data_IF_996186051349
#
_entry.id   IF_996186051349
#
_cell.length_a   1.000
_cell.length_b   1.000
_cell.length_c   1.000
_cell.angle_alpha   90.00
_cell.angle_beta   90.00
_cell.angle_gamma   90.00
#
_symmetry.space_group_name_H-M   'P 1'
#
loop_
_entity.id
_entity.type
_entity.pdbx_description
1 polymer ?
#
# COMPACT_ATOMS: atom_id res chain seq x y z
N UNK A 1 10.12 17.84 24.59
CA UNK A 1 11.61 18.34 23.86
C UNK A 1 11.20 19.62 23.39
N UNK A 2 12.51 20.33 23.32
CA UNK A 2 12.05 21.73 22.34
C UNK A 2 11.66 21.54 21.09
N UNK A 3 10.93 22.29 20.14
CA UNK A 3 10.58 22.17 19.08
C UNK A 3 11.74 22.38 18.11
N UNK A 4 11.86 21.67 16.93
CA UNK A 4 13.26 21.58 16.60
C UNK A 4 12.73 22.76 15.18
N UNK A 5 13.95 23.50 15.11
CA UNK A 5 13.92 24.83 13.92
C UNK A 5 14.45 24.32 12.51
N UNK A 6 15.40 23.13 12.75
CA UNK A 6 15.68 23.11 11.32
C UNK A 6 16.00 21.67 11.25
N UNK A 7 15.91 20.93 9.79
CA UNK A 7 16.40 19.40 9.69
C UNK A 7 17.00 19.52 8.11
N UNK A 8 17.87 18.22 8.24
CA UNK A 8 18.28 17.79 6.62
C UNK A 8 17.34 18.08 6.02
N UNK A 9 16.37 16.89 6.41
CA UNK A 9 15.11 16.62 5.61
C UNK A 9 13.67 16.33 6.38
N UNK A 10 12.46 16.80 5.96
CA UNK A 10 11.24 16.68 6.79
C UNK A 10 10.49 15.76 5.60
N UNK A 11 10.13 14.71 6.16
CA UNK A 11 9.04 13.61 5.51
C UNK A 11 8.15 13.72 6.45
N UNK A 12 6.71 14.05 5.36
CA UNK A 12 5.37 14.43 5.56
C UNK A 12 4.41 12.82 5.59
N UNK A 13 4.15 12.63 6.43
CA UNK A 13 3.40 11.33 6.89
C UNK A 13 3.79 9.93 7.36
N UNK A 14 3.34 9.95 8.41
CA UNK A 14 3.31 8.87 9.54
C UNK A 14 3.04 7.07 9.03
N UNK A 15 2.56 7.31 7.74
CA UNK A 15 2.27 6.03 6.88
C UNK A 15 3.06 4.98 6.90
N UNK A 16 3.26 3.81 5.96
CA UNK A 16 4.30 2.68 5.71
C UNK A 16 4.93 4.35 4.85
N UNK A 17 4.80 4.43 3.96
CA UNK A 17 5.45 5.00 2.85
C UNK A 17 6.85 6.39 3.51
N UNK A 18 5.83 6.86 4.47
CA UNK A 18 6.73 8.15 4.98
C UNK A 18 7.79 7.53 6.31
N UNK A 19 7.11 6.59 7.46
CA UNK A 19 8.16 5.77 7.60
C UNK A 19 9.28 5.08 7.46
N UNK A 20 8.88 4.22 6.15
CA UNK A 20 10.14 3.71 5.49
C UNK A 20 11.25 4.70 5.36
N UNK A 21 10.89 5.73 4.19
CA UNK A 21 11.69 7.29 4.63
C UNK A 21 12.43 7.53 4.91
N UNK A 22 11.93 7.89 6.00
CA UNK A 22 12.77 8.52 7.36
C UNK A 22 13.42 7.52 7.88
N UNK A 23 13.31 6.09 7.80
CA UNK A 23 14.13 5.13 9.09
C UNK A 23 14.83 4.89 7.58
N UNK A 24 15.26 4.73 6.33
CA UNK A 24 16.34 4.88 5.45
C UNK A 24 17.06 5.88 4.81
N UNK A 25 16.48 7.40 4.97
CA UNK A 25 17.39 8.12 5.08
C UNK A 25 18.13 8.65 6.17
N UNK A 26 17.68 8.04 7.21
CA UNK A 26 18.70 8.21 8.63
C UNK A 26 19.63 7.05 8.67
N UNK A 27 19.13 6.08 8.29
CA UNK A 27 20.02 4.70 7.65
C UNK A 27 21.30 4.82 7.14
N UNK A 28 20.62 5.26 5.97
CA UNK A 28 21.84 5.75 5.30
C UNK A 28 22.84 7.40 5.24
N UNK A 29 22.54 7.27 6.78
CA UNK A 29 23.81 8.45 7.29
C UNK A 29 23.04 9.48 7.52
N UNK A 30 21.41 10.55 6.96
CA UNK A 30 21.28 11.94 7.11
C UNK A 30 21.27 12.05 8.88
N UNK A 31 21.52 12.78 9.65
CA UNK A 31 21.43 13.29 10.61
C UNK A 31 20.00 13.83 11.51
N UNK A 32 19.60 14.69 11.01
CA UNK A 32 18.57 15.30 11.67
C UNK A 32 16.99 15.18 10.29
N UNK A 33 16.43 14.28 10.45
CA UNK A 33 15.34 13.62 9.82
C UNK A 33 14.37 14.08 10.57
N UNK A 34 13.17 14.75 10.37
CA UNK A 34 12.09 14.78 10.80
C UNK A 34 10.92 14.28 10.83
N UNK A 35 9.84 13.48 11.43
CA UNK A 35 9.12 13.06 10.15
C UNK A 35 7.87 13.39 11.11
N UNK A 36 6.52 14.22 10.48
CA UNK A 36 5.39 15.26 11.03
C UNK A 36 4.73 14.29 10.48
N UNK A 37 3.54 13.93 11.25
CA UNK A 37 1.77 13.76 11.20
C UNK A 37 0.76 13.94 12.31
N UNK A 38 0.05 14.16 11.31
CA UNK A 38 -1.17 15.14 11.50
C UNK A 38 -1.92 14.55 12.50
N UNK A 39 -2.13 13.05 12.51
CA UNK A 39 -2.38 12.10 13.96
C UNK A 39 -1.68 11.53 14.79
N UNK A 40 -2.20 10.52 14.70
CA UNK A 40 -1.25 9.23 15.24
C UNK A 40 -0.44 8.40 14.18
N UNK A 41 0.63 7.94 14.14
CA UNK A 41 1.82 6.76 13.27
C UNK A 41 0.28 5.75 12.74
N UNK A 42 0.68 5.42 11.43
CA UNK A 42 -0.52 4.30 11.03
C UNK A 42 -1.64 4.95 11.12
N UNK A 43 -2.46 6.11 11.24
CA UNK A 43 -3.72 6.60 11.31
C UNK A 43 -4.44 6.72 10.34
N UNK A 44 -3.65 6.73 8.87
CA UNK A 44 -3.72 6.58 7.30
C UNK A 44 -4.25 5.15 7.12
N UNK A 45 -4.00 5.42 5.68
CA UNK A 45 -4.38 3.59 4.62
C UNK A 45 -3.75 2.74 5.64
N UNK A 46 -2.69 2.81 6.31
CA UNK A 46 -1.61 1.67 6.58
C UNK A 46 -2.54 0.75 8.02
N UNK A 47 -2.96 1.96 8.84
CA UNK A 47 -3.76 1.05 9.81
C UNK A 47 -4.67 0.48 9.56
N UNK A 48 -5.15 0.61 8.46
CA UNK A 48 -6.95 0.07 7.66
C UNK A 48 -6.87 -0.69 7.07
N UNK A 49 -5.71 -1.19 5.93
CA UNK A 49 -5.83 -2.02 5.20
C UNK A 49 -5.76 -3.78 5.47
N UNK A 50 -5.51 -4.24 4.66
CA UNK A 50 -5.85 -6.04 4.79
C UNK A 50 -4.10 -6.53 4.51
N UNK A 51 -3.15 -5.28 4.96
CA UNK A 51 -1.62 -5.37 5.11
C UNK A 51 -1.24 -6.53 3.92
N UNK A 52 -1.80 -7.11 2.66
CA UNK A 52 -1.54 -7.68 1.85
C UNK A 52 0.05 -7.53 0.83
N UNK A 53 0.52 -8.27 0.47
CA UNK A 53 1.64 -8.13 -0.52
C UNK A 53 1.94 -9.29 -1.21
N UNK A 54 1.71 -8.72 -2.10
CA UNK A 54 2.51 -9.71 -4.01
C UNK A 54 3.70 -9.38 -5.15
N UNK A 55 3.63 -10.26 -5.59
CA UNK A 55 4.02 -10.12 -7.02
C UNK A 55 3.77 -10.75 -8.21
N UNK A 56 2.81 -11.36 -8.07
CA UNK A 56 2.00 -11.67 -8.73
C UNK A 56 0.87 -10.67 -9.77
N UNK A 57 1.58 -9.61 -10.67
CA UNK A 57 1.29 -8.52 -11.38
C UNK A 57 1.13 -8.54 -12.85
N UNK A 58 0.73 -8.49 -13.47
CA UNK A 58 0.51 -8.04 -14.94
C UNK A 58 1.35 -7.18 -15.59
N UNK A 59 1.43 -6.04 -15.11
CA UNK A 59 3.07 -5.07 -15.51
C UNK A 59 4.14 -5.44 -14.92
N UNK A 60 5.47 -5.58 -15.85
CA UNK A 60 6.56 -5.91 -15.86
C UNK A 60 7.13 -4.90 -14.70
N UNK A 61 6.90 -4.06 -14.63
CA UNK A 61 7.69 -2.96 -13.24
C UNK A 61 6.71 -3.41 -11.87
N UNK A 62 4.82 -3.47 -12.02
CA UNK A 62 4.58 -4.05 -10.88
C UNK A 62 5.39 -5.42 -10.99
N UNK A 63 5.76 -6.42 -11.35
CA UNK A 63 6.48 -7.37 -11.06
C UNK A 63 7.88 -7.35 -10.40
N UNK A 64 8.86 -6.99 -10.79
CA UNK A 64 9.97 -6.07 -10.66
C UNK A 64 10.00 -5.90 -9.39
N UNK A 65 8.68 -4.43 -8.82
CA UNK A 65 8.80 -3.75 -7.47
C UNK A 65 8.21 -4.86 -6.27
N UNK A 66 7.20 -5.64 -6.59
CA UNK A 66 6.81 -6.84 -6.29
C UNK A 66 7.49 -7.62 -5.40
N UNK A 67 7.97 -8.34 -6.36
CA UNK A 67 9.34 -9.11 -6.00
C UNK A 67 10.42 -8.47 -5.21
N UNK A 68 10.85 -7.52 -5.16
CA UNK A 68 11.95 -6.45 -4.65
C UNK A 68 11.26 -6.26 -3.18
N UNK A 69 9.47 -6.19 -3.07
CA UNK A 69 8.67 -5.97 -1.79
C UNK A 69 9.02 -7.39 -1.09
N UNK A 70 8.60 -8.56 -2.03
CA UNK A 70 7.99 -9.81 -1.39
C UNK A 70 10.30 -10.65 -0.78
N UNK A 71 10.96 -9.96 -1.20
CA UNK A 71 12.22 -10.02 -0.90
C UNK A 71 12.55 -9.34 0.59
N UNK A 72 12.26 -7.84 0.67
CA UNK A 72 12.03 -7.05 1.31
C UNK A 72 11.59 -7.50 2.50
N UNK A 73 10.06 -8.13 2.87
CA UNK A 73 9.19 -8.69 3.73
C UNK A 73 9.62 -9.54 4.54
N UNK A 74 10.19 -10.91 4.00
CA UNK A 74 11.07 -11.70 4.39
C UNK A 74 12.01 -11.80 5.49
N UNK A 75 12.49 -10.41 4.81
CA UNK A 75 14.12 -9.88 5.95
C UNK A 75 13.78 -9.02 7.06
N UNK A 76 12.51 -8.03 6.70
CA UNK A 76 12.14 -7.29 7.75
C UNK A 76 12.53 -6.88 9.20
N UNK A 77 12.07 -8.46 9.22
CA UNK A 77 11.28 -8.30 11.18
C UNK A 77 12.70 -8.44 11.86
N UNK A 78 14.05 -9.53 10.98
CA UNK A 78 15.38 -9.14 11.52
C UNK A 78 15.82 -7.62 11.16
N UNK A 79 15.87 -7.04 10.01
CA UNK A 79 16.31 -5.76 9.51
C UNK A 79 16.30 -4.79 10.69
N UNK A 80 14.64 -4.91 10.83
CA UNK A 80 14.36 -3.77 12.03
C UNK A 80 14.16 -4.07 13.30
N UNK A 81 14.30 -5.71 14.13
CA UNK A 81 14.71 -5.90 15.24
C UNK A 81 13.62 -6.63 15.45
N UNK A 82 12.43 -6.86 15.26
CA UNK A 82 11.42 -6.26 15.45
C UNK A 82 10.07 -7.53 14.58
N UNK A 83 9.64 -8.68 15.46
CA UNK A 83 8.19 -9.18 15.00
C UNK A 83 7.17 -8.48 14.46
N UNK A 84 7.08 -8.94 12.74
CA UNK A 84 6.38 -8.02 11.83
C UNK A 84 4.72 -8.40 11.36
N UNK A 85 4.75 -10.07 11.94
CA UNK A 85 3.55 -10.57 12.34
C UNK A 85 3.27 -11.01 10.55
N UNK A 86 5.17 -11.54 9.82
CA UNK A 86 4.61 -11.74 8.39
C UNK A 86 4.36 -13.25 7.95
N UNK A 87 3.39 -13.57 7.87
CA UNK A 87 2.34 -14.90 6.92
C UNK A 87 2.17 -15.08 5.45
N UNK A 88 3.11 -16.05 4.74
CA UNK A 88 3.43 -16.28 3.53
C UNK A 88 2.28 -17.89 3.06
N UNK A 89 0.87 -17.20 2.63
CA UNK A 89 -0.14 -18.21 2.54
C UNK A 89 -0.13 -18.42 1.00
N UNK A 90 0.42 -17.48 0.75
CA UNK A 90 0.25 -17.47 -1.25
C UNK A 90 -0.55 -16.97 -1.63
N UNK A 91 -0.90 -16.32 -3.00
CA UNK A 91 -1.87 -16.04 -3.51
C UNK A 91 -2.64 -16.62 -4.10
N UNK A 92 -4.28 -16.74 -4.31
CA UNK A 92 -4.96 -17.91 -5.08
C UNK A 92 -5.83 -17.47 -5.80
N UNK A 93 -5.67 -16.53 -6.90
CA UNK A 93 -6.66 -16.08 -8.04
C UNK A 93 -7.71 -17.10 -8.58
N UNK A 94 -8.98 -16.61 -8.52
CA UNK A 94 -10.06 -17.33 -8.78
C UNK A 94 -10.67 -16.43 -10.08
N UNK A 95 -10.76 -17.57 -11.32
CA UNK A 95 -11.12 -16.89 -12.89
C UNK A 95 -12.46 -17.67 -12.36
N UNK A 96 -13.45 -16.60 -13.28
CA UNK A 96 -14.98 -17.45 -13.70
C UNK A 96 -15.55 -16.79 -14.76
N UNK A 97 -14.29 -16.69 -15.63
CA UNK A 97 -14.27 -16.22 -17.35
C UNK A 97 -13.26 -17.26 -17.66
N UNK A 98 -13.80 -17.80 -19.32
CA UNK A 98 -12.59 -18.07 -20.14
C UNK A 98 -11.48 -16.55 -20.14
N UNK A 99 -11.87 -15.97 -20.48
CA UNK A 99 -10.89 -14.18 -20.69
C UNK A 99 -9.81 -14.38 -19.19
N UNK A 100 -10.42 -14.61 -18.26
CA UNK A 100 -9.62 -14.24 -17.07
C UNK A 100 -8.48 -15.35 -17.13
N UNK A 101 -9.04 -16.67 -17.51
CA UNK A 101 -8.12 -17.62 -17.64
C UNK A 101 -6.61 -17.50 -18.63
N UNK A 102 -7.41 -16.87 -19.88
CA UNK A 102 -6.35 -16.55 -20.81
C UNK A 102 -5.53 -15.14 -20.33
N UNK A 103 -5.80 -14.22 -19.55
CA UNK A 103 -4.93 -13.43 -18.70
C UNK A 103 -4.34 -13.98 -17.96
N UNK A 104 -4.71 -14.74 -16.80
CA UNK A 104 -3.68 -15.48 -16.30
C UNK A 104 -2.51 -16.01 -16.92
N UNK A 105 -2.21 -16.84 -18.06
CA UNK A 105 -1.68 -17.73 -18.37
C UNK A 105 -0.31 -16.40 -19.09
N UNK A 106 -1.02 -15.19 -20.08
CA UNK A 106 0.16 -14.10 -20.00
C UNK A 106 0.41 -13.35 -19.09
N UNK A 107 0.12 -13.49 -17.43
CA UNK A 107 -0.07 -12.47 -16.46
C UNK A 107 1.47 -13.82 -15.90
N UNK A 108 0.87 -15.02 -16.08
CA UNK A 108 2.51 -16.38 -15.50
C UNK A 108 3.16 -16.38 -16.25
N UNK A 109 3.12 -16.52 -17.64
CA UNK A 109 4.34 -16.07 -18.59
C UNK A 109 5.31 -14.99 -18.31
N UNK A 110 4.68 -13.67 -18.42
CA UNK A 110 5.39 -12.70 -17.82
C UNK A 110 6.23 -12.96 -16.71
N UNK A 111 5.56 -12.80 -15.04
CA UNK A 111 5.97 -13.89 -13.98
C UNK A 111 6.96 -14.05 -13.99
N UNK A 112 6.85 -15.15 -14.86
CA UNK A 112 8.08 -16.58 -14.66
C UNK A 112 9.49 -16.41 -15.33
N UNK A 113 9.23 -15.14 -16.59
CA UNK A 113 10.25 -14.78 -16.87
C UNK A 113 11.22 -13.54 -16.25
N UNK A 114 10.08 -12.88 -15.18
CA UNK A 114 10.96 -11.86 -14.39
C UNK A 114 11.41 -12.94 -13.02
N UNK A 115 11.21 -14.14 -13.26
CA UNK A 115 11.74 -14.72 -11.94
C UNK A 115 10.51 -14.87 -10.32
N UNK A 116 9.14 -15.02 -11.15
CA UNK A 116 7.93 -15.16 -10.25
C UNK A 116 7.66 -16.37 -10.59
N UNK A 117 8.17 -17.13 -9.46
CA UNK A 117 7.43 -18.72 -9.67
C UNK A 117 6.02 -19.24 -10.04
N UNK A 118 4.94 -17.97 -10.31
CA UNK A 118 3.68 -18.40 -10.79
C UNK A 118 3.23 -19.88 -11.42
N UNK A 119 2.18 -20.24 -11.33
CA UNK A 119 1.81 -21.56 -11.97
C UNK A 119 -0.07 -21.49 -11.62
N UNK A 120 -0.39 -22.28 -12.96
CA UNK A 120 -1.98 -22.38 -13.05
C UNK A 120 -1.89 -23.61 -12.20
N UNK A 121 -3.17 -23.47 -11.21
CA UNK A 121 -3.74 -24.79 -10.92
C UNK A 121 -4.84 -25.72 -11.02
N UNK A 122 -5.00 -26.98 -11.33
CA UNK A 122 -6.51 -27.38 -11.32
C UNK A 122 -7.36 -27.42 -9.96
N UNK A 123 -8.18 -27.53 -10.34
CA UNK A 123 -9.72 -27.62 -9.10
C UNK A 123 -9.15 -28.48 -8.45
N UNK A 124 -9.01 -29.81 -8.16
CA UNK A 124 -8.42 -30.65 -6.81
C UNK A 124 -6.87 -29.81 -6.37
N UNK A 125 -6.02 -29.14 -7.03
CA UNK A 125 -4.88 -28.39 -6.08
C UNK A 125 -5.42 -27.46 -5.34
N UNK A 126 -6.11 -26.78 -6.19
CA UNK A 126 -7.28 -25.26 -5.17
C UNK A 126 -7.83 -25.60 -4.60
N UNK A 127 -8.27 -26.79 -4.59
CA UNK A 127 -9.03 -27.67 -2.80
C UNK A 127 -8.55 -28.31 -2.47
N UNK A 128 -7.40 -28.43 -2.67
CA UNK A 128 -6.31 -28.88 -1.79
C UNK A 128 -5.49 -27.53 -0.40
N UNK A 129 -5.72 -27.03 -1.43
CA UNK A 129 -5.11 -25.63 -0.64
C UNK A 129 -6.06 -24.83 0.01
N UNK A 130 -7.27 -24.79 -0.40
CA UNK A 130 -8.70 -24.36 0.35
C UNK A 130 -9.67 -25.24 0.06
N UNK A 131 -9.83 -26.68 1.19
CA UNK A 131 -10.74 -27.33 1.28
C UNK A 131 -12.14 -26.51 1.28
N UNK A 132 -12.85 -25.80 1.95
CA UNK A 132 -13.59 -25.03 1.73
C UNK A 132 -14.18 -24.16 0.54
N UNK A 133 -12.84 -23.55 -0.48
CA UNK A 133 -13.54 -23.51 -1.55
C UNK A 133 -14.78 -23.88 -2.39
N UNK A 134 -16.00 -23.06 -2.69
CA UNK A 134 -17.05 -23.27 -3.94
C UNK A 134 -16.45 -23.47 -5.17
N UNK A 135 -16.32 -24.37 -5.64
CA UNK A 135 -15.56 -24.79 -7.39
C UNK A 135 -16.62 -24.15 -8.28
N UNK A 136 -17.88 -24.07 -8.24
CA UNK A 136 -18.93 -24.02 -8.59
C UNK A 136 -18.82 -22.75 -9.55
N UNK A 137 -18.71 -22.35 -10.82
CA UNK A 137 -18.88 -21.68 -12.07
C UNK A 137 -17.50 -20.96 -11.96
N UNK A 138 -16.55 -21.55 -11.12
CA UNK A 138 -15.00 -21.38 -11.57
C UNK A 138 -14.36 -22.01 -12.84
N UNK A 139 -13.63 -21.30 -13.30
CA UNK A 139 -12.58 -21.38 -14.82
C UNK A 139 -11.08 -21.87 -14.90
N UNK A 140 -11.06 -21.36 -13.74
CA UNK A 140 -9.11 -21.48 -13.36
C UNK A 140 -9.12 -20.97 -12.18
N UNK A 141 -7.55 -21.36 -11.99
CA UNK A 141 -6.70 -20.31 -10.33
C UNK A 141 -5.32 -20.56 -10.97
N UNK A 142 -4.83 -19.71 -10.32
CA UNK A 142 -3.80 -19.50 -10.32
C UNK A 142 -3.19 -19.19 -9.07
N UNK A 143 -1.55 -19.37 -8.90
CA UNK A 143 -1.12 -19.45 -7.03
C UNK A 143 0.75 -18.78 -7.40
N UNK A 144 0.54 -18.42 -6.50
CA UNK A 144 2.20 -18.31 -6.12
C UNK A 144 2.65 -18.07 -4.50
N UNK A 145 3.28 -18.39 -4.08
CA UNK A 145 3.74 -19.17 -2.88
C UNK A 145 3.62 -17.85 -1.90
N UNK A 146 4.73 -16.93 -2.21
CA UNK A 146 5.45 -16.20 -1.27
C UNK A 146 4.74 -15.18 -0.86
N UNK A 147 3.77 -15.17 -1.82
CA UNK A 147 2.65 -13.77 -1.54
C UNK A 147 2.00 -13.98 -0.34
N UNK A 148 1.65 -13.23 0.35
CA UNK A 148 0.87 -12.77 1.47
C UNK A 148 0.66 -11.80 1.91
N UNK A 149 0.65 -11.74 3.61
CA UNK A 149 0.51 -10.30 4.22
C UNK A 149 1.38 -10.62 5.61
N UNK A 150 1.14 -9.47 5.99
CA UNK A 150 1.96 -8.86 7.56
C UNK A 150 0.99 -8.59 8.50
N UNK A 151 1.45 -8.12 9.65
CA UNK A 151 0.47 -6.87 10.46
C UNK A 151 0.55 -5.67 10.42
N UNK A 152 -0.12 -4.97 9.57
CA UNK A 152 0.20 -3.39 9.42
C UNK A 152 0.69 -2.07 10.45
N UNK A 153 0.06 -2.83 11.59
CA UNK A 153 0.44 -1.76 12.99
C UNK A 153 1.38 -1.88 13.70
N UNK A 154 1.97 -3.95 13.65
CA UNK A 154 3.39 -4.37 13.53
C UNK A 154 4.35 -3.91 12.92
N UNK A 155 4.41 -4.23 11.73
CA UNK A 155 4.97 -3.02 10.80
C UNK A 155 5.56 -2.01 10.62
N UNK A 156 4.29 -1.05 10.80
CA UNK A 156 4.89 0.42 10.75
C UNK A 156 5.43 0.97 12.23
N UNK A 157 4.47 -0.15 13.34
CA UNK A 157 5.72 0.28 15.03
C UNK A 157 7.15 -0.39 14.55
N UNK A 158 7.46 -1.86 14.10
CA UNK A 158 9.06 -1.71 13.96
C UNK A 158 9.61 -0.73 13.15
N UNK A 159 9.28 -0.44 12.26
CA UNK A 159 9.53 0.68 11.02
C UNK A 159 9.83 2.34 12.34
N UNK A 160 8.90 2.15 13.21
CA UNK A 160 9.01 3.80 14.07
C UNK A 160 10.20 3.31 14.57
N UNK A 161 10.28 2.01 15.86
CA UNK A 161 11.48 2.19 16.72
C UNK A 161 12.67 2.42 15.96
N UNK A 162 12.70 1.18 15.04
CA UNK A 162 14.28 1.30 14.59
C UNK A 162 14.34 2.77 13.98
N UNK A 163 13.48 3.66 13.04
CA UNK A 163 13.89 5.15 12.68
C UNK A 163 13.96 5.45 13.99
N UNK A 164 13.19 5.59 15.24
CA UNK A 164 13.90 6.25 16.63
C UNK A 164 15.20 6.25 16.99
N UNK A 165 15.88 4.36 16.98
CA UNK A 165 17.27 4.10 17.12
C UNK A 165 17.84 4.70 16.07
N UNK A 166 17.91 4.99 14.82
CA UNK A 166 18.57 6.42 13.53
C UNK A 166 18.19 7.52 14.02
N UNK A 167 18.01 7.65 15.36
CA UNK A 167 17.95 9.37 15.22
C UNK A 167 16.45 9.99 15.09
N UNK A 168 15.80 9.46 13.77
CA UNK A 168 14.64 10.35 13.85
C UNK A 168 13.52 10.86 14.39
N UNK A 169 13.19 12.11 14.42
CA UNK A 169 12.81 13.28 15.47
C UNK A 169 11.10 12.79 14.84
N UNK A 170 10.31 12.06 15.58
CA UNK A 170 8.74 11.93 15.25
C UNK A 170 7.93 12.93 15.39
N UNK A 171 7.02 14.31 14.88
CA UNK A 171 5.89 14.91 15.87
C UNK A 171 5.11 13.97 14.99
N UNK A 172 4.25 13.93 16.30
CA UNK A 172 2.86 13.35 16.24
C UNK A 172 2.03 14.62 16.71
N UNK A 173 1.16 14.54 15.78
CA UNK A 173 -0.06 16.11 16.20
C UNK A 173 0.50 17.21 15.35
N UNK A 174 0.57 17.13 14.04
CA UNK A 174 1.67 18.21 13.58
C UNK A 174 1.15 18.18 12.14
N UNK A 175 0.12 19.34 12.08
CA UNK A 175 -0.51 19.40 10.50
C UNK A 175 0.58 20.44 9.64
N UNK A 176 0.37 20.18 8.41
CA UNK A 176 1.85 20.95 7.54
C UNK A 176 0.51 21.78 7.10
N UNK A 177 0.82 23.40 7.44
CA UNK A 177 0.06 24.17 6.59
C UNK A 177 0.23 24.72 5.59
N UNK A 178 1.94 25.41 5.28
CA UNK A 178 2.44 25.40 4.41
C UNK A 178 4.16 25.11 4.08
N UNK A 179 4.63 25.95 3.03
CA UNK A 179 5.91 26.19 2.86
C UNK A 179 6.54 27.24 2.60
N UNK A 180 7.79 27.15 2.74
CA UNK A 180 8.85 28.54 2.68
C UNK A 180 9.68 27.85 1.51
N UNK A 181 9.11 28.94 0.35
CA UNK A 181 10.48 28.97 -1.09
C UNK A 181 10.99 29.68 -1.36
N UNK A 182 12.09 29.70 -2.09
CA UNK A 182 13.21 30.76 -2.28
C UNK A 182 13.83 30.35 -4.14
N UNK A 183 13.73 30.80 -5.12
CA UNK A 183 14.30 30.48 -5.96
C UNK A 183 14.12 29.55 -6.48
N UNK A 184 12.86 28.69 -6.46
CA UNK A 184 12.46 27.47 -7.12
C UNK A 184 12.61 26.69 -6.40
N UNK A 185 13.50 26.59 -4.91
CA UNK A 185 13.49 25.55 -4.35
C UNK A 185 12.53 25.86 -2.94
N UNK A 186 12.59 24.73 -1.76
CA UNK A 186 12.08 24.54 -1.02
C UNK A 186 13.33 25.21 0.14
N UNK A 187 12.37 25.79 0.94
CA UNK A 187 13.45 26.48 2.52
C UNK A 187 13.18 25.88 3.62
N UNK A 188 11.41 25.30 3.56
CA UNK A 188 11.52 24.70 5.09
C UNK A 188 9.64 24.66 4.93
N UNK A 189 8.92 23.87 6.02
CA UNK A 189 8.05 23.59 6.32
C UNK A 189 7.51 24.21 7.18
N UNK A 190 6.43 24.71 7.03
CA UNK A 190 5.06 25.53 8.19
C UNK A 190 4.19 24.65 8.81
N UNK A 191 4.34 24.51 10.05
CA UNK A 191 3.09 24.10 10.68
C UNK A 191 2.14 24.81 11.98
N UNK A 192 1.11 23.70 12.38
CA UNK A 192 0.87 24.42 13.39
C UNK A 192 1.04 24.56 14.67
N UNK A 193 2.47 24.04 14.88
CA UNK A 193 3.47 23.68 15.87
C UNK A 193 4.63 24.89 15.71
N UNK A 194 5.07 25.69 14.73
CA UNK A 194 5.53 26.39 14.24
C UNK A 194 6.65 25.93 13.16
N UNK A 195 7.85 26.70 12.43
CA UNK A 195 8.33 25.69 11.53
C UNK A 195 9.63 25.35 11.10
N UNK A 196 9.94 24.68 10.52
CA UNK A 196 11.28 23.87 10.21
C UNK A 196 11.71 24.34 9.10
N UNK A 197 12.79 25.01 9.27
CA UNK A 197 13.55 24.85 7.80
C UNK A 197 14.58 23.96 7.40
N UNK A 198 15.00 23.42 6.14
CA UNK A 198 15.25 22.09 5.44
C UNK A 198 15.16 22.95 4.19
N UNK A 199 15.72 22.26 3.63
CA UNK A 199 16.08 21.85 1.75
C UNK A 199 15.50 20.50 1.12
N UNK A 200 15.13 19.99 2.28
CA UNK A 200 14.46 18.55 1.47
C UNK A 200 12.96 18.02 2.25
N UNK A 201 12.24 18.11 0.96
CA UNK A 201 10.82 17.64 1.68
C UNK A 201 10.27 16.57 0.87
N UNK A 202 9.92 15.55 1.94
CA UNK A 202 9.33 14.37 1.04
C UNK A 202 7.83 14.39 1.47
N UNK A 203 6.78 14.13 0.56
CA UNK A 203 5.34 14.38 0.35
C UNK A 203 4.96 13.08 0.47
N UNK A 204 5.06 11.82 1.07
CA UNK A 204 4.45 10.39 1.91
C UNK A 204 3.08 10.74 1.95
N UNK A 205 2.10 11.66 2.09
CA UNK A 205 1.01 11.97 3.27
C UNK A 205 -0.22 11.30 2.22
N UNK A 206 -0.19 9.86 1.28
CA UNK A 206 -1.20 9.22 1.28
C UNK A 206 -2.03 10.03 -0.37
N UNK A 207 -3.72 9.81 0.54
CA UNK A 207 -4.54 9.98 -0.22
C UNK A 207 -4.65 11.89 0.03
N UNK A 208 -3.80 12.13 0.90
CA UNK A 208 -3.92 13.81 1.44
C UNK A 208 -2.75 14.46 0.65
N UNK A 209 -1.55 13.71 -0.21
CA UNK A 209 -0.50 14.10 -0.67
C UNK A 209 -0.82 15.17 -2.15
N UNK A 210 -1.61 15.07 -2.85
CA UNK A 210 -2.16 16.19 -3.82
C UNK A 210 -2.64 17.60 -2.95
N UNK A 211 -3.40 17.14 -1.82
CA UNK A 211 -3.42 18.53 -1.14
C UNK A 211 -2.00 19.33 -0.52
N UNK A 212 -1.51 18.29 -0.08
CA UNK A 212 0.26 19.10 0.48
C UNK A 212 0.61 19.61 -0.50
N UNK A 213 0.67 18.98 -1.37
CA UNK A 213 1.65 19.51 -3.20
C UNK A 213 0.86 20.74 -3.18
N UNK A 214 -0.49 21.14 -3.29
CA UNK A 214 -1.26 22.17 -3.38
C UNK A 214 -0.88 23.41 -2.76
N UNK A 215 -0.16 23.03 -0.78
CA UNK A 215 0.01 24.25 -0.38
C UNK A 215 1.86 25.01 -0.85
N UNK A 216 2.35 24.10 -2.00
CA UNK A 216 3.96 24.33 -2.31
C UNK A 216 3.32 24.74 -3.91
N UNK A 217 2.23 25.05 -4.10
CA UNK A 217 1.64 25.47 -5.87
C UNK A 217 1.91 24.35 -6.62
N UNK A 218 2.27 22.52 -6.21
CA UNK A 218 2.44 22.29 -7.31
C UNK A 218 1.09 21.45 -7.09
N UNK A 219 0.97 21.33 -8.71
CA UNK A 219 -0.71 20.05 -9.41
C UNK A 219 -0.28 18.83 -9.65
N UNK A 220 -0.46 18.03 -8.66
CA UNK A 220 0.50 16.34 -8.36
C UNK A 220 -1.31 15.72 -8.73
N UNK A 221 -1.66 14.79 -9.63
CA UNK A 221 -2.53 14.38 -9.78
C UNK A 221 -3.26 12.68 -9.06
N UNK A 222 -2.99 13.41 -7.73
CA UNK A 222 -3.60 12.62 -6.70
C UNK A 222 -4.23 13.02 -5.73
N UNK A 223 -5.62 11.76 -5.83
CA UNK A 223 -7.24 11.82 -4.62
C UNK A 223 -7.10 10.98 -3.90
N UNK A 224 -7.76 11.28 -2.97
CA UNK A 224 -8.42 10.22 -1.94
C UNK A 224 -9.47 9.16 -2.56
N UNK A 225 -9.88 7.81 -2.91
CA UNK A 225 -10.90 7.11 -2.80
C UNK A 225 -11.10 6.14 -1.35
N UNK A 226 -12.56 6.13 -1.02
CA UNK A 226 -12.74 5.55 0.04
C UNK A 226 -13.13 4.17 -0.48
N UNK A 227 -11.96 3.29 0.45
CA UNK A 227 -12.70 1.78 0.15
C UNK A 227 -12.85 1.18 1.86
N UNK A 228 -13.45 0.50 1.75
CA UNK A 228 -14.66 -0.41 2.68
C UNK A 228 -13.47 -1.74 3.00
N UNK A 229 -13.62 -2.05 4.18
CA UNK A 229 -13.38 -3.75 4.97
C UNK A 229 -14.02 -3.94 6.33
N UNK A 230 -13.86 -5.00 5.49
CA UNK A 230 -15.03 -6.12 7.07
C UNK A 230 -13.77 -7.16 7.75
N UNK A 231 -14.12 -7.16 9.03
CA UNK A 231 -13.56 -8.01 9.81
C UNK A 231 -14.75 -9.28 10.43
N UNK A 232 -14.09 -10.30 10.46
CA UNK A 232 -15.61 -11.32 11.50
C UNK A 232 -15.16 -11.37 12.75
N UNK A 233 -15.86 -12.30 13.74
CA UNK A 233 -15.06 -12.96 14.91
C UNK A 233 -13.84 -14.15 14.17
N UNK A 234 -13.00 -14.49 15.47
CA UNK A 234 -12.39 -15.09 15.02
C UNK A 234 -13.24 -16.49 15.33
N UNK A 235 -12.45 -17.72 14.49
CA UNK A 235 -13.11 -18.80 13.94
C UNK A 235 -11.91 -20.01 13.98
N UNK A 236 -12.00 -21.10 13.71
CA UNK A 236 -11.09 -22.00 13.85
C UNK A 236 -10.17 -22.24 12.28
N UNK A 237 -8.86 -21.67 12.45
CA UNK A 237 -7.80 -21.72 11.27
C UNK A 237 -7.64 -22.15 10.23
N UNK A 238 -8.10 -21.85 9.05
CA UNK A 238 -8.43 -22.84 7.85
C UNK A 238 -9.44 -22.60 7.28
N UNK A 239 -10.37 -22.22 7.55
CA UNK A 239 -11.51 -21.37 6.82
C UNK A 239 -11.29 -21.13 4.90
N UNK A 240 -10.02 -19.71 5.57
CA UNK A 240 -9.38 -19.51 4.17
C UNK A 240 -8.04 -19.48 4.39
N UNK A 241 -7.22 -20.43 4.24
CA UNK A 241 -6.25 -20.77 4.67
C UNK A 241 -5.28 -20.09 3.90
N UNK A 242 -5.57 -19.90 2.79
CA UNK A 242 -4.79 -18.72 1.19
C UNK A 242 -5.58 -17.71 1.13
N UNK A 243 -4.89 -16.21 0.85
CA UNK A 243 -5.40 -15.07 0.70
C UNK A 243 -6.20 -16.08 -0.77
N UNK A 244 -7.14 -15.03 -0.84
CA UNK A 244 -7.89 -15.39 -1.90
C UNK A 244 -8.42 -14.56 -2.93
N UNK A 245 -8.19 -14.19 -4.10
CA UNK A 245 -8.72 -13.13 -4.90
C UNK A 245 -9.28 -13.22 -6.17
N UNK A 246 -10.40 -12.57 -6.48
CA UNK A 246 -11.20 -12.16 -8.01
C UNK A 246 -10.80 -10.72 -8.55
N UNK A 247 -10.77 -10.53 -10.02
CA UNK A 247 -11.01 -9.20 -10.25
C UNK A 247 -12.44 -9.22 -11.34
N UNK A 248 -13.09 -10.30 -10.83
CA UNK A 248 -14.23 -10.02 -11.92
C UNK A 248 -14.85 -11.34 -11.13
N UNK A 249 -15.89 -11.84 -10.29
CA UNK A 249 -16.54 -10.41 -8.86
C UNK A 249 -15.17 -10.14 -8.73
N UNK A 250 -15.14 -8.78 -8.25
CA UNK A 250 -14.17 -8.33 -7.71
C UNK A 250 -14.20 -8.89 -6.32
N UNK A 251 -13.09 -9.19 -5.28
CA UNK A 251 -13.22 -9.54 -4.14
C UNK A 251 -11.83 -9.59 -3.73
N UNK A 252 -11.41 -10.03 -2.43
CA UNK A 252 -10.05 -10.69 -1.93
C UNK A 252 -10.74 -10.77 -0.70
N UNK A 253 -10.45 -11.97 0.04
CA UNK A 253 -10.23 -12.31 1.67
C UNK A 253 -9.01 -13.28 1.89
N UNK A 254 -9.03 -13.08 3.45
CA UNK A 254 -7.46 -13.48 4.03
C UNK A 254 -8.17 -13.79 5.43
N UNK A 255 -7.69 -15.32 5.81
CA UNK A 255 -8.00 -15.38 7.52
C UNK A 255 -6.20 -14.93 7.99
N UNK A 256 -6.65 -14.22 9.08
CA UNK A 256 -5.57 -13.90 10.09
C UNK A 256 -5.40 -15.01 11.09
N UNK A 257 -3.86 -15.39 11.38
CA UNK A 257 -3.41 -16.12 12.58
C UNK A 257 -4.55 -16.28 13.62
N UNK A 258 -5.05 -15.63 14.15
CA UNK A 258 -5.88 -15.77 15.19
C UNK A 258 -7.17 -15.74 14.92
N UNK A 259 -7.71 -16.34 13.78
CA UNK A 259 -8.74 -17.17 12.96
C UNK A 259 -9.81 -15.55 12.38
N UNK A 260 -10.02 -14.70 12.54
CA UNK A 260 -10.49 -13.33 12.07
C UNK A 260 -10.31 -13.09 10.24
N UNK A 261 -11.34 -13.60 9.82
CA UNK A 261 -11.41 -13.28 8.25
C UNK A 261 -11.35 -11.76 7.70
N UNK A 262 -10.81 -11.40 7.42
CA UNK A 262 -10.72 -9.81 6.30
C UNK A 262 -11.32 -9.85 5.27
N UNK A 263 -12.16 -9.66 4.75
CA UNK A 263 -12.74 -9.56 3.56
C UNK A 263 -12.92 -7.97 2.84
N UNK A 264 -12.80 -7.63 1.31
CA UNK A 264 -13.09 -6.11 1.08
C UNK A 264 -13.50 -5.98 -0.78
N UNK A 265 -13.41 -5.28 -1.28
CA UNK A 265 -13.82 -5.43 -2.66
C UNK A 265 -13.42 -3.44 -3.28
N UNK A 266 -13.59 -3.51 -4.33
CA UNK A 266 -13.55 -2.08 -5.03
C UNK A 266 -14.49 -1.19 -4.57
N UNK A 267 -15.03 -0.18 -4.49
CA UNK A 267 -16.17 0.71 -4.16
C UNK A 267 -17.35 0.59 -4.74
N UNK A 268 -17.03 0.49 -6.76
CA UNK A 268 -17.96 0.05 -7.75
C UNK A 268 -18.73 -1.07 -7.58
N UNK A 269 -18.77 -2.07 -7.00
CA UNK A 269 -19.54 -2.81 -7.42
C UNK A 269 -20.70 -3.07 -5.84
N UNK A 270 -20.80 -2.01 -5.15
CA UNK A 270 -21.92 -1.63 -3.89
C UNK A 270 -21.85 0.17 -4.24
N UNK A 271 -21.57 0.99 -4.76
CA UNK A 271 -22.04 2.20 -4.58
C UNK A 271 -22.13 3.19 -6.20
N UNK A 272 -22.43 3.60 -6.28
CA UNK A 272 -23.21 4.20 -8.06
C UNK A 272 -22.27 5.70 -8.57
N UNK A 273 -21.99 6.00 -7.08
CA UNK A 273 -20.93 7.15 -7.00
C UNK A 273 -19.75 7.29 -6.61
N UNK A 274 -18.82 7.58 -6.77
CA UNK A 274 -17.79 8.20 -5.57
C UNK A 274 -18.13 8.48 -4.46
N UNK A 275 -17.56 8.27 -3.47
CA UNK A 275 -17.88 8.79 -1.77
C UNK A 275 -16.52 10.15 -2.57
N UNK A 276 -17.55 11.39 -1.56
CA UNK A 276 -17.09 12.31 -1.69
C UNK A 276 -15.35 12.01 -0.69
N UNK A 277 -14.13 12.72 -0.75
CA UNK A 277 -13.30 12.88 -0.17
C UNK A 277 -13.68 13.71 1.75
N UNK A 278 -13.95 13.48 1.98
CA UNK A 278 -14.38 13.26 3.69
C UNK A 278 -13.44 12.64 4.51
N UNK A 279 -12.97 13.50 5.23
CA UNK A 279 -11.88 13.09 6.36
C UNK A 279 -12.35 11.61 6.97
N UNK A 280 -12.21 10.65 6.31
CA UNK A 280 -12.64 9.42 7.32
C UNK A 280 -13.93 9.07 7.87
N UNK A 281 -15.02 9.47 6.89
CA UNK A 281 -16.53 9.13 7.25
C UNK A 281 -16.39 7.71 7.20
N UNK A 282 -16.67 7.17 8.64
CA UNK A 282 -16.67 6.17 9.55
C UNK A 282 -18.13 5.43 9.52
N UNK A 283 -18.50 6.02 7.89
CA UNK A 283 -20.43 5.74 8.12
C UNK A 283 -20.65 4.31 7.11
N UNK A 284 -21.31 3.21 8.10
CA UNK A 284 -21.66 2.00 7.67
C UNK A 284 -22.26 2.02 6.50
N UNK A 285 -21.51 1.36 5.48
CA UNK A 285 -22.01 1.25 4.11
C UNK A 285 -23.08 -0.12 3.97
N UNK A 286 -23.95 -0.42 4.58
CA UNK A 286 -25.01 -1.22 4.47
C UNK A 286 -24.82 -2.29 3.22
N UNK A 287 -24.64 -1.56 2.38
CA UNK A 287 -24.75 -2.21 0.67
C UNK A 287 -23.37 -2.71 0.61
N UNK A 288 -22.08 -2.38 1.12
CA UNK A 288 -21.08 -2.83 1.33
C UNK A 288 -20.82 -4.23 1.92
N UNK A 289 -21.39 -4.24 2.83
CA UNK A 289 -21.54 -5.66 4.15
C UNK A 289 -22.74 -6.65 3.22
N UNK A 290 -23.60 -6.34 2.96
CA UNK A 290 -24.74 -6.95 2.06
C UNK A 290 -23.72 -7.60 0.75
N UNK A 291 -23.23 -6.76 0.12
CA UNK A 291 -22.61 -6.98 -1.01
C UNK A 291 -21.49 -8.10 -0.70
N UNK A 292 -20.69 -8.01 0.38
CA UNK A 292 -19.22 -8.53 0.49
C UNK A 292 -19.79 -10.15 1.24
N UNK A 293 -20.25 -9.90 2.34
CA UNK A 293 -21.30 -11.16 2.83
C UNK A 293 -21.59 -12.22 1.72
N UNK A 294 -22.52 -11.76 0.77
CA UNK A 294 -23.23 -12.56 -0.34
C UNK A 294 -21.71 -13.33 -0.95
N UNK A 295 -21.01 -12.31 -1.40
CA UNK A 295 -19.50 -13.05 -2.06
C UNK A 295 -18.73 -14.12 -0.92
N UNK A 296 -18.41 -13.61 0.25
CA UNK A 296 -18.13 -14.57 1.14
C UNK A 296 -18.53 -15.76 1.39
N UNK A 297 -20.05 -15.93 1.66
CA UNK A 297 -20.81 -17.22 1.40
C UNK A 297 -20.76 -17.86 0.24
N UNK A 298 -20.79 -17.30 -0.63
CA UNK A 298 -20.51 -18.01 -2.44
C UNK A 298 -19.46 -18.83 -2.50
N UNK A 299 -18.13 -17.75 -1.90
CA UNK A 299 -17.07 -18.70 -2.49
C UNK A 299 -16.44 -19.56 -1.76
N UNK A 300 -16.59 -19.21 -0.47
CA UNK A 300 -16.31 -20.32 1.02
C UNK A 300 -17.79 -20.01 1.69
N UNK A 301 -18.87 -21.30 1.27
CA UNK A 301 -20.26 -21.71 1.97
C UNK A 301 -19.85 -22.02 3.75
N UNK A 302 -18.56 -22.20 4.57
CA UNK A 302 -18.37 -22.57 5.56
C UNK A 302 -18.33 -20.95 6.65
N UNK A 303 -18.00 -19.93 5.68
CA UNK A 303 -18.31 -18.33 5.99
C UNK A 303 -19.66 -18.39 6.63
N UNK A 304 -21.27 -18.66 6.58
CA UNK A 304 -22.19 -18.55 6.38
C UNK A 304 -22.47 -18.84 8.22
N UNK A 305 -23.12 -18.10 8.51
CA UNK A 305 -23.39 -17.19 10.03
C UNK A 305 -22.19 -17.30 11.09
N UNK A 306 -21.11 -16.76 10.61
CA UNK A 306 -19.93 -15.94 10.86
C UNK A 306 -20.28 -15.02 11.01
N UNK A 307 -20.10 -14.01 12.20
CA UNK A 307 -20.13 -12.92 12.32
C UNK A 307 -19.88 -11.61 12.31
N UNK A 308 -19.97 -10.65 11.36
CA UNK A 308 -19.27 -9.69 10.99
C UNK A 308 -19.28 -9.09 12.22
N UNK A 309 -17.48 -8.64 12.84
CA UNK A 309 -17.23 -7.96 14.31
C UNK A 309 -17.06 -6.53 14.03
N UNK A 310 -16.60 -6.47 12.67
CA UNK A 310 -16.21 -5.03 12.52
C UNK A 310 -16.69 -4.42 10.73
N UNK A 311 -16.64 -3.20 10.61
CA UNK A 311 -16.62 -3.05 9.07
C UNK A 311 -15.79 -1.44 9.41
N UNK A 312 -14.91 -0.71 8.68
CA UNK A 312 -14.16 0.13 8.02
C UNK A 312 -14.08 1.04 6.81
N UNK A 313 -13.54 1.75 6.92
CA UNK A 313 -12.95 2.57 5.42
C UNK A 313 -11.70 2.93 5.59
N UNK A 314 -10.51 2.51 4.93
CA UNK A 314 -9.42 3.33 4.57
C UNK A 314 -9.75 4.39 3.23
N UNK A 315 -8.89 5.47 2.96
CA UNK A 315 -8.43 5.98 1.60
C UNK A 315 -7.50 5.67 1.08
N UNK A 316 -7.69 5.15 -0.52
CA UNK A 316 -6.41 5.24 -1.30
C UNK A 316 -5.94 6.53 -1.74
N UNK A 317 -4.26 6.04 -2.04
CA UNK A 317 -4.57 7.47 -2.86
C UNK A 317 -4.27 6.92 -4.41
N UNK A 318 -5.15 7.40 -4.80
CA UNK A 318 -5.55 7.07 -6.19
C UNK A 318 -4.92 8.03 -7.04
N UNK A 319 -3.98 7.15 -8.51
CA UNK A 319 -3.25 8.07 -9.12
C UNK A 319 -4.18 7.56 -10.98
N UNK A 320 -3.60 8.12 -12.07
CA UNK A 320 -4.42 8.44 -13.19
C UNK A 320 -4.27 6.68 -13.82
N UNK A 321 -2.96 6.10 -13.42
CA UNK A 321 -3.06 4.49 -13.61
C UNK A 321 -2.57 3.85 -12.78
N UNK A 322 -3.23 4.48 -11.25
CA UNK A 322 -2.93 3.43 -10.40
C UNK A 322 -1.72 2.69 -9.95
N UNK A 323 -0.52 3.68 -10.04
CA UNK A 323 0.64 3.17 -10.14
C UNK A 323 1.29 4.34 -8.91
N UNK A 324 2.48 3.78 -8.64
CA UNK A 324 3.38 5.22 -7.75
C UNK A 324 3.63 6.22 -8.30
N UNK A 325 3.98 7.31 -7.87
CA UNK A 325 4.04 8.43 -8.13
C UNK A 325 5.41 9.28 -6.94
N UNK A 326 6.45 9.06 -7.68
CA UNK A 326 7.56 8.63 -6.68
C UNK A 326 8.96 9.50 -7.63
N UNK A 327 9.59 10.38 -6.64
CA UNK A 327 10.42 11.33 -7.61
C UNK A 327 10.47 12.99 -7.09
N UNK A 328 11.29 13.76 -7.09
CA UNK A 328 11.70 14.89 -7.36
C UNK A 328 11.00 16.26 -8.27
N UNK A 329 10.46 17.26 -7.57
CA UNK A 329 9.44 18.18 -8.58
C UNK A 329 10.93 18.99 -9.69
N UNK A 330 10.30 18.63 -10.78
CA UNK A 330 10.78 19.22 -11.35
C UNK A 330 10.74 20.90 -11.40
N UNK A 331 9.83 21.94 -11.03
CA UNK A 331 9.30 23.13 -10.99
C UNK A 331 10.01 22.94 -9.77
N UNK A 332 10.25 21.86 -8.71
CA UNK A 332 10.74 22.69 -6.96
C UNK A 332 11.84 21.56 -6.53
N UNK A 333 12.98 22.34 -6.59
CA UNK A 333 14.10 21.65 -6.26
C UNK A 333 13.73 21.43 -4.52
N UNK A 334 14.27 20.41 -4.14
CA UNK A 334 13.86 19.82 -2.82
C UNK A 334 12.44 19.05 -2.43
N UNK A 335 11.41 19.17 -3.12
CA UNK A 335 10.39 18.90 -2.97
C UNK A 335 10.18 17.32 -3.85
N UNK A 336 10.09 16.22 -2.75
CA UNK A 336 10.08 15.09 -2.83
C UNK A 336 8.49 14.63 -3.17
N UNK A 337 8.08 13.08 -4.01
CA UNK A 337 7.07 12.71 -3.82
C UNK A 337 7.25 11.36 -3.46
N UNK A 338 6.37 10.68 -2.66
CA UNK A 338 6.32 9.23 -2.42
C UNK A 338 4.90 8.80 -1.95
N UNK A 339 4.27 8.42 -3.15
CA UNK A 339 2.85 8.37 -3.02
C UNK A 339 2.70 6.89 -4.02
N UNK A 340 2.16 6.03 -3.21
CA UNK A 340 1.73 4.47 -3.54
C UNK A 340 0.66 4.06 -5.36
N UNK A 341 -0.15 4.89 -5.10
CA UNK A 341 -0.58 4.95 -6.19
C UNK A 341 -1.62 3.30 -5.75
N UNK A 342 -2.18 3.25 -4.58
CA UNK A 342 -3.44 2.07 -3.85
C UNK A 342 -2.49 1.14 -2.61
N UNK A 343 -1.20 1.11 -3.49
CA UNK A 343 -0.23 -0.04 -2.80
C UNK A 343 0.73 0.69 -1.39
N UNK A 344 0.33 1.54 -0.59
CA UNK A 344 1.37 1.64 0.16
C UNK A 344 1.90 1.04 1.59
N UNK A 345 1.03 0.31 1.62
CA UNK A 345 1.32 -0.97 2.18
C UNK A 345 2.40 -2.01 2.08
N UNK A 346 2.05 -2.18 0.91
CA UNK A 346 3.19 -3.50 0.27
C UNK A 346 4.13 -2.43 -0.42
N UNK A 347 4.13 -2.19 -0.70
CA UNK A 347 5.81 -0.50 -1.56
C UNK A 347 5.99 -0.39 -0.96
N UNK A 348 5.84 0.27 0.57
CA UNK A 348 6.34 1.63 1.62
C UNK A 348 7.52 0.93 1.70
N UNK A 349 8.20 -0.26 2.03
CA UNK A 349 9.55 -0.76 2.75
C UNK A 349 10.10 -0.12 1.50
N UNK A 350 10.33 -0.71 0.06
CA UNK A 350 11.18 -0.76 -0.84
C UNK A 350 10.76 0.80 -1.53
N UNK A 351 9.82 1.15 -1.25
CA UNK A 351 9.84 2.88 -2.26
C UNK A 351 10.63 3.53 -1.06
N UNK A 352 10.09 3.29 0.22
CA UNK A 352 11.08 4.43 0.92
C UNK A 352 12.71 4.13 1.02
N UNK A 353 12.93 3.73 0.54
CA UNK A 353 14.19 2.91 0.60
C UNK A 353 14.66 3.35 -0.83
N UNK A 354 14.13 3.43 -2.07
CA UNK A 354 14.49 4.34 -3.05
C UNK A 354 14.62 5.49 -2.97
N UNK A 355 13.42 6.03 -2.51
CA UNK A 355 13.63 7.75 -2.55
C UNK A 355 14.94 7.68 -1.66
N UNK A 356 15.36 7.39 -0.05
CA UNK A 356 16.39 7.39 0.39
C UNK A 356 17.74 7.48 -0.60
N UNK A 357 17.81 6.10 -0.73
CA UNK A 357 18.43 6.08 -1.69
C UNK A 357 19.15 7.37 -3.18
N UNK A 358 17.87 7.38 -3.51
CA UNK A 358 18.29 8.38 -4.41
C UNK A 358 18.34 9.99 -3.97
N UNK A 359 17.73 10.55 -2.69
CA UNK A 359 18.24 11.25 -2.14
C UNK A 359 19.79 11.79 -1.71
N UNK A 360 20.65 10.77 -0.89
CA UNK A 360 21.87 10.16 -0.42
C UNK A 360 23.02 9.70 -1.69
N UNK A 361 22.53 8.35 -2.54
CA UNK A 361 23.53 8.22 -3.32
C UNK A 361 23.47 8.32 -4.78
N UNK A 362 22.23 9.51 -5.05
CA UNK A 362 22.17 10.04 -6.17
C UNK A 362 21.41 8.42 -7.49
N UNK A 363 21.45 7.64 -6.76
CA UNK A 363 21.28 6.70 -7.87
C UNK A 363 20.11 5.45 -7.15
N UNK A 364 19.47 5.03 -7.43
CA UNK A 364 18.59 3.62 -6.63
C UNK A 364 18.65 2.38 -7.36
N UNK A 365 18.68 1.34 -6.39
CA UNK A 365 18.47 -0.07 -6.80
C UNK A 365 17.49 -0.72 -7.95
N UNK A 366 16.26 0.10 -7.92
CA UNK A 366 15.30 0.29 -9.03
C UNK A 366 15.29 1.50 -9.76
N UNK A 367 14.27 1.12 -10.92
CA UNK A 367 14.29 2.18 -11.77
C UNK A 367 12.95 3.36 -11.17
N UNK A 368 12.91 3.82 -10.26
CA UNK A 368 12.81 5.10 -9.81
C UNK A 368 12.30 5.71 -10.99
N UNK A 369 13.02 6.40 -11.35
CA UNK A 369 12.74 7.27 -12.32
C UNK A 369 11.24 6.86 -13.58
N UNK A 370 10.80 5.44 -13.57
CA UNK A 370 9.46 4.94 -14.23
C UNK A 370 8.42 5.64 -13.50
N UNK A 371 8.42 5.70 -12.13
CA UNK A 371 7.38 6.60 -11.28
C UNK A 371 7.08 8.02 -11.16
N UNK A 372 7.88 8.74 -12.08
CA UNK A 372 7.61 9.99 -12.07
C UNK A 372 6.57 10.63 -12.45
N UNK A 373 5.99 11.78 -11.86
CA UNK A 373 4.57 11.85 -12.69
C UNK A 373 4.15 12.94 -13.99
N UNK A 374 5.43 13.35 -14.33
CA UNK A 374 5.91 13.77 -15.75
C UNK A 374 5.19 12.85 -16.47
N UNK A 375 5.39 11.69 -16.54
CA UNK A 375 4.83 10.62 -17.69
C UNK A 375 3.58 10.55 -17.95
N UNK A 376 2.61 11.19 -17.34
CA UNK A 376 1.47 11.73 -17.88
C UNK A 376 1.14 13.14 -18.40
N UNK A 377 2.30 13.85 -18.23
CA UNK A 377 1.84 15.08 -19.09
C UNK A 377 2.40 14.22 -20.95
N UNK A 378 3.38 13.23 -20.66
CA UNK A 378 3.51 12.91 -22.31
C UNK A 378 2.89 11.32 -22.47
N UNK A 379 1.50 11.00 -21.77
CA UNK A 379 0.67 10.27 -21.97
C UNK A 379 1.67 9.00 -21.97
N UNK A 380 2.54 8.49 -20.92
CA UNK A 380 3.10 7.52 -20.79
C UNK A 380 2.53 6.95 -19.47
N UNK A 381 1.34 6.06 -19.87
CA UNK A 381 0.60 5.39 -18.48
C UNK A 381 1.41 4.22 -18.35
N UNK A 382 1.73 3.89 -17.09
CA UNK A 382 1.74 2.53 -16.66
C UNK A 382 0.57 1.65 -16.64
N UNK A 383 0.25 0.54 -17.58
CA UNK A 383 -0.58 -0.41 -17.39
C UNK A 383 -0.57 -1.53 -17.01
N UNK A 384 -1.12 -1.99 -15.67
CA UNK A 384 -0.73 -3.68 -15.03
C UNK A 384 -2.12 -4.43 -15.77
N UNK A 385 -1.74 -5.29 -16.73
CA UNK A 385 -3.16 -6.08 -17.23
C UNK A 385 -3.41 -7.17 -16.01
N UNK A 386 -3.04 -7.43 -15.37
CA UNK A 386 -3.91 -8.09 -14.00
C UNK A 386 -4.59 -7.44 -13.12
N UNK A 387 -4.73 -6.37 -13.51
CA UNK A 387 -6.29 -5.04 -12.93
C UNK A 387 -6.99 -4.69 -14.05
N UNK A 388 -6.64 -4.71 -15.03
CA UNK A 388 -7.20 -4.18 -16.80
C UNK A 388 -8.56 -5.08 -16.79
#
# INVERSE_FOLDING_TARGET
MSWQKTADAVVIGGGMMGMATAYYLAKLGMKDVVLLEKNTVASGATGRCAAAFRSTWGGELNIILGKACIDKYEKLSEELGMDIGLYQNGYLFIAYSDEQVENFKKCIKLQNSLGVPSRMLSHDEAKELCPGINLNGTKGFYWHKRDGHADPMLTNFAHQEAAKREGVNIQKFTDVTGFKMADGAVKGVCTNKGDIDTNIVINAAGAWAGRVAALAGLSIPVHGERHEILATEPVEFGVCPTFLMSYDPDFYMQQRPHGSIIAGCGPSRYRKEAAPFNDYEMGDCWNFLEHMTGIMNKVLPRTKGIRVVRQWSGMYDITPDMQPVIGEAEEMKGFWMNVSGSRGFMFGPVAGEMVAEQIILGKTSLPIEKFHWSRYARGEFLVDTAIA
#
